data_IF_090637599236
#
_entry.id   IF_090637599236
#
_cell.length_a   1.000
_cell.length_b   1.000
_cell.length_c   1.000
_cell.angle_alpha   90.00
_cell.angle_beta   90.00
_cell.angle_gamma   90.00
#
_symmetry.space_group_name_H-M   'P 1'
#
loop_
_entity.id
_entity.type
_entity.pdbx_description
1 polymer ?
#
# COMPACT_ATOMS: atom_id res chain seq x y z
N UNK A 1 -14.51 19.34 12.93
CA UNK A 1 -13.00 20.40 13.49
C UNK A 1 -12.38 20.60 12.13
N UNK A 2 -12.04 21.86 12.22
CA UNK A 2 -11.94 22.78 10.71
C UNK A 2 -10.61 22.63 9.62
N UNK A 3 -10.45 22.39 8.76
CA UNK A 3 -9.49 21.80 8.03
C UNK A 3 -8.42 22.81 7.86
N UNK A 4 -7.04 22.21 8.18
CA UNK A 4 -5.96 23.40 7.68
C UNK A 4 -6.13 24.28 6.46
N UNK A 5 -6.07 25.37 6.60
CA UNK A 5 -6.24 26.25 5.84
C UNK A 5 -5.37 26.07 4.80
N UNK A 6 -4.99 25.71 3.96
CA UNK A 6 -4.57 25.71 2.36
C UNK A 6 -4.32 27.19 2.07
N UNK A 7 -3.44 27.99 2.37
CA UNK A 7 -2.77 29.37 2.35
C UNK A 7 -2.84 28.94 0.84
N UNK A 8 -3.38 30.14 -0.04
CA UNK A 8 -3.49 30.63 -1.16
C UNK A 8 -3.53 31.82 -1.05
N UNK A 9 -2.28 32.43 -1.17
CA UNK A 9 -2.03 33.98 -1.20
C UNK A 9 -2.07 34.98 -2.25
N UNK A 10 -3.06 35.52 -3.20
CA UNK A 10 -2.72 36.23 -4.24
C UNK A 10 -2.66 37.37 -3.50
N UNK A 11 -1.56 38.41 -3.00
CA UNK A 11 -1.36 39.67 -3.54
C UNK A 11 0.29 39.92 -3.29
N UNK A 12 0.52 40.99 -4.39
CA UNK A 12 2.17 41.09 -4.95
C UNK A 12 2.00 42.97 -3.67
N UNK A 13 2.98 43.00 -3.38
CA UNK A 13 3.45 44.28 -2.68
C UNK A 13 3.51 44.35 -0.90
N UNK A 14 4.42 43.85 -0.49
CA UNK A 14 4.99 44.52 1.28
C UNK A 14 5.31 42.94 1.76
N UNK A 15 6.58 43.55 2.62
CA UNK A 15 7.05 42.76 3.14
C UNK A 15 6.15 41.26 3.75
N UNK A 16 5.74 39.73 3.90
CA UNK A 16 4.91 39.34 3.90
C UNK A 16 4.33 39.26 5.41
N UNK A 17 3.23 39.75 6.21
CA UNK A 17 2.94 39.65 7.54
C UNK A 17 3.64 38.83 8.14
N UNK A 18 3.52 37.37 7.85
CA UNK A 18 4.38 36.67 8.50
C UNK A 18 6.16 36.99 8.86
N UNK A 19 7.03 37.76 8.07
CA UNK A 19 8.04 38.03 8.75
C UNK A 19 7.57 39.38 9.45
N UNK A 20 7.15 39.70 9.51
CA UNK A 20 7.37 41.03 10.68
C UNK A 20 6.68 40.18 12.01
N UNK A 21 5.63 39.42 11.97
CA UNK A 21 5.58 38.71 13.30
C UNK A 21 6.28 37.79 13.75
N UNK A 22 7.20 37.11 13.19
CA UNK A 22 8.03 35.57 13.32
C UNK A 22 9.63 36.30 13.12
N UNK A 23 9.72 37.18 12.87
CA UNK A 23 11.16 37.52 12.12
C UNK A 23 11.58 36.87 11.18
N UNK A 24 10.81 35.90 10.16
CA UNK A 24 11.57 34.71 9.22
C UNK A 24 12.26 36.05 8.63
N UNK A 25 13.49 35.38 7.98
CA UNK A 25 14.58 35.80 7.02
C UNK A 25 14.82 34.83 6.05
N UNK A 26 14.65 35.06 4.42
CA UNK A 26 14.98 33.88 3.51
C UNK A 26 16.49 34.79 2.85
N UNK A 27 17.77 33.95 3.28
CA UNK A 27 18.76 34.44 2.65
C UNK A 27 20.05 33.70 3.08
N UNK A 28 20.22 33.33 1.47
CA UNK A 28 21.76 32.29 1.33
C UNK A 28 22.91 32.64 1.84
N UNK A 29 23.17 33.90 1.71
CA UNK A 29 24.16 34.93 2.23
C UNK A 29 24.57 34.76 3.76
N UNK A 30 23.99 33.83 4.37
CA UNK A 30 24.38 33.72 5.71
C UNK A 30 23.58 34.47 6.63
N UNK A 31 22.45 35.08 6.83
CA UNK A 31 21.72 35.57 7.37
C UNK A 31 20.15 35.13 7.41
N UNK A 32 19.85 33.54 6.68
CA UNK A 32 19.02 32.79 6.62
C UNK A 32 18.37 32.45 8.34
N UNK A 33 17.04 32.93 8.57
CA UNK A 33 16.02 32.59 10.06
C UNK A 33 14.91 32.08 9.73
N UNK A 34 14.61 30.82 9.99
CA UNK A 34 13.48 30.45 10.68
C UNK A 34 12.92 31.01 11.48
N UNK A 35 11.05 30.55 12.15
CA UNK A 35 9.79 31.19 12.52
C UNK A 35 10.97 30.64 14.07
N UNK A 36 10.79 31.43 15.35
CA UNK A 36 11.03 30.60 16.66
C UNK A 36 9.99 29.30 16.58
N UNK A 37 10.46 28.18 17.48
CA UNK A 37 10.13 26.73 17.74
C UNK A 37 10.85 26.22 18.72
N UNK A 38 9.53 25.67 19.55
CA UNK A 38 10.01 24.74 20.78
C UNK A 38 9.74 23.00 20.27
N UNK A 39 10.87 22.15 20.97
CA UNK A 39 10.47 20.89 20.91
C UNK A 39 9.34 20.22 20.80
N UNK A 40 8.82 20.60 22.02
CA UNK A 40 7.35 20.09 22.65
C UNK A 40 6.23 21.10 21.61
N UNK A 41 6.44 21.16 20.56
CA UNK A 41 5.74 22.15 19.84
C UNK A 41 5.63 20.82 18.64
N UNK A 42 6.99 20.44 18.48
CA UNK A 42 7.15 19.56 17.28
C UNK A 42 6.73 18.37 17.57
N UNK A 43 7.05 17.50 18.91
CA UNK A 43 6.32 16.01 18.98
C UNK A 43 5.17 16.50 19.21
N UNK A 44 4.55 17.29 20.02
CA UNK A 44 2.46 17.65 19.85
C UNK A 44 1.97 17.52 18.80
N UNK A 45 3.09 17.68 17.61
CA UNK A 45 2.18 17.99 16.04
C UNK A 45 2.64 16.50 15.62
N UNK A 46 3.29 16.27 16.11
CA UNK A 46 3.38 14.60 15.71
C UNK A 46 2.54 13.61 16.33
N UNK A 47 3.23 13.51 17.35
CA UNK A 47 2.18 12.62 18.16
C UNK A 47 0.02 12.45 17.90
N UNK A 48 -0.51 14.04 18.05
CA UNK A 48 -1.76 14.30 17.44
C UNK A 48 -1.92 13.82 16.76
N UNK A 49 -1.13 14.14 15.30
CA UNK A 49 -1.73 13.43 13.89
C UNK A 49 -1.64 11.94 13.84
N UNK A 50 -0.70 11.47 14.42
CA UNK A 50 -0.44 9.83 13.94
C UNK A 50 -1.35 9.42 15.21
N UNK A 51 -1.76 9.71 16.22
CA UNK A 51 -2.52 8.45 17.05
C UNK A 51 -3.91 9.14 16.37
N UNK A 52 -4.40 10.32 16.11
CA UNK A 52 -5.84 10.71 15.27
C UNK A 52 -5.99 9.90 14.46
N UNK A 53 -4.42 9.50 13.51
CA UNK A 53 -4.94 8.66 11.88
C UNK A 53 -4.98 7.49 12.63
N UNK A 54 -3.98 6.87 13.77
CA UNK A 54 -4.36 5.22 14.27
C UNK A 54 -5.88 5.24 14.59
N UNK A 55 -6.39 6.74 15.04
CA UNK A 55 -7.55 6.19 15.84
C UNK A 55 -8.89 6.00 15.04
N UNK A 56 -8.56 6.62 13.87
CA UNK A 56 -9.83 6.54 12.99
C UNK A 56 -9.40 5.33 12.11
N UNK A 57 -8.34 4.49 11.78
CA UNK A 57 -7.62 3.68 11.38
C UNK A 57 -8.44 2.47 11.61
N UNK A 58 -8.30 2.50 13.33
CA UNK A 58 -8.83 1.18 13.84
C UNK A 58 -9.77 0.64 13.34
N UNK A 59 -10.69 1.07 12.25
CA UNK A 59 -11.71 0.51 11.21
C UNK A 59 -10.84 1.46 9.61
N UNK A 60 -10.93 0.53 9.03
CA UNK A 60 -10.67 0.57 7.75
C UNK A 60 -11.58 -0.07 6.58
N UNK A 61 -11.55 0.48 5.66
CA UNK A 61 -12.72 -0.08 4.56
C UNK A 61 -12.08 -1.09 3.46
N UNK A 62 -11.16 -0.78 3.15
CA UNK A 62 -9.61 -1.54 3.19
C UNK A 62 -8.47 -1.39 3.58
N UNK A 63 -7.79 -2.46 3.83
CA UNK A 63 -6.19 -2.80 4.35
C UNK A 63 -5.43 -3.29 3.31
N UNK A 64 -4.67 -2.66 2.50
CA UNK A 64 -3.57 -3.03 1.23
C UNK A 64 -2.38 -3.34 2.65
N UNK A 65 -1.67 -4.82 2.31
CA UNK A 65 -0.39 -5.15 3.49
C UNK A 65 0.78 -4.87 1.96
N UNK A 66 1.77 -4.23 2.29
CA UNK A 66 3.21 -4.19 1.35
C UNK A 66 2.84 -3.22 0.34
N UNK A 67 3.71 -1.69 0.68
CA UNK A 67 3.48 -0.82 -0.27
C UNK A 67 4.70 -1.11 -1.58
N UNK A 68 5.09 -2.06 -2.26
CA UNK A 68 5.36 -2.57 -3.43
C UNK A 68 4.61 -2.08 -4.58
N UNK A 69 5.32 -2.12 -5.41
CA UNK A 69 4.83 -1.98 -6.89
C UNK A 69 3.21 -2.07 -7.60
N UNK A 70 3.05 -3.52 -6.85
CA UNK A 70 1.83 -4.04 -7.02
C UNK A 70 0.81 -3.15 -5.89
N UNK A 71 1.52 -3.30 -5.02
CA UNK A 71 0.28 -2.46 -3.73
C UNK A 71 0.23 -1.38 -3.76
N UNK A 72 1.25 -0.16 -4.40
CA UNK A 72 0.96 0.95 -4.97
C UNK A 72 0.21 1.53 -6.28
N UNK A 73 0.29 0.31 -6.87
CA UNK A 73 -0.84 0.77 -8.21
C UNK A 73 -1.93 0.14 -7.61
N UNK A 74 -2.28 -1.01 -6.60
CA UNK A 74 -3.75 -1.17 -6.36
C UNK A 74 -4.08 0.15 -5.42
N UNK A 75 -3.46 0.46 -4.40
CA UNK A 75 -3.70 1.86 -3.98
C UNK A 75 -4.25 3.16 -4.52
N UNK A 76 -3.36 3.73 -5.44
CA UNK A 76 -3.33 4.26 -6.73
C UNK A 76 -4.81 4.34 -7.56
N UNK A 77 -5.18 2.74 -7.86
CA UNK A 77 -6.61 2.73 -8.64
C UNK A 77 -7.80 3.02 -7.96
N UNK A 78 -7.39 2.05 -6.40
CA UNK A 78 -8.73 1.92 -5.56
C UNK A 78 -9.15 3.36 -4.79
N UNK A 79 -8.18 3.90 -4.72
CA UNK A 79 -8.31 5.45 -4.02
C UNK A 79 -9.13 6.40 -5.17
N UNK A 80 -8.35 6.41 -6.55
CA UNK A 80 -8.71 7.39 -7.26
C UNK A 80 -10.66 6.95 -7.68
N UNK A 81 -10.69 5.65 -7.60
CA UNK A 81 -11.86 5.30 -7.99
C UNK A 81 -13.12 4.93 -7.49
N UNK A 82 -12.45 5.10 -5.98
CA UNK A 82 -13.72 4.78 -4.89
C UNK A 82 -12.89 5.82 -3.70
N UNK A 83 -13.26 7.73 -4.06
CA UNK A 83 -12.55 8.88 -2.69
C UNK A 83 -13.32 8.59 -1.31
N UNK A 84 -14.94 7.33 -1.34
CA UNK A 84 -15.02 7.41 -0.44
C UNK A 84 -14.46 6.19 0.34
N UNK A 85 -13.79 6.06 0.78
CA UNK A 85 -13.31 4.30 1.15
C UNK A 85 -11.95 5.18 2.12
N UNK A 86 -12.11 4.55 3.68
CA UNK A 86 -10.75 4.54 3.93
C UNK A 86 -9.57 3.46 3.09
N UNK A 87 -8.57 3.74 2.98
CA UNK A 87 -7.64 2.70 2.43
C UNK A 87 -6.58 3.10 3.45
N UNK A 88 -6.22 2.33 4.05
CA UNK A 88 -5.31 1.53 4.87
C UNK A 88 -3.63 1.06 4.04
N UNK A 89 -2.80 1.41 4.45
CA UNK A 89 -1.45 1.23 3.54
C UNK A 89 -0.68 0.56 4.97
N UNK A 90 -0.39 -0.74 5.17
CA UNK A 90 0.61 -1.07 6.15
C UNK A 90 1.95 -1.93 5.66
N UNK A 91 3.01 -1.09 6.35
CA UNK A 91 4.48 -1.13 5.15
C UNK A 91 5.62 -1.39 6.54
N UNK A 92 5.87 -2.54 5.93
CA UNK A 92 6.95 -3.01 6.81
C UNK A 92 7.90 -1.88 7.14
N UNK A 93 8.45 -1.55 6.23
CA UNK A 93 9.65 -0.90 5.97
C UNK A 93 9.79 0.64 6.04
N UNK A 94 10.33 1.12 6.65
CA UNK A 94 10.65 2.47 6.99
C UNK A 94 10.24 2.98 5.77
N UNK A 95 10.92 2.52 4.34
CA UNK A 95 10.85 3.23 3.38
C UNK A 95 10.14 2.27 2.03
N UNK A 96 8.75 2.54 1.89
CA UNK A 96 7.64 1.83 1.23
C UNK A 96 8.62 1.84 -0.66
N UNK A 97 7.88 1.54 -1.07
CA UNK A 97 8.28 0.75 -2.61
C UNK A 97 8.72 -0.59 -2.76
N UNK A 98 8.53 -0.87 -1.80
CA UNK A 98 9.38 -2.64 -1.91
C UNK A 98 10.81 -2.91 -2.85
N UNK A 99 10.53 -3.96 -4.05
CA UNK A 99 11.29 -4.20 -4.66
C UNK A 99 11.75 -3.32 -6.19
N UNK A 100 11.10 -2.35 -6.07
CA UNK A 100 10.86 -1.34 -7.15
C UNK A 100 11.58 0.01 -7.12
N UNK A 101 12.92 -0.43 -6.24
CA UNK A 101 13.93 0.87 -6.33
C UNK A 101 14.61 0.73 -7.30
N UNK A 102 15.14 -0.30 -7.96
CA UNK A 102 15.60 -0.75 -9.32
C UNK A 102 15.18 -1.82 -9.93
N UNK A 103 15.82 -2.24 -10.91
CA UNK A 103 16.27 -3.03 -11.82
C UNK A 103 16.42 -4.47 -11.54
N UNK A 104 16.84 -5.48 -12.49
CA UNK A 104 18.03 -6.26 -12.19
C UNK A 104 19.50 -6.29 -11.76
N UNK A 105 19.65 -6.88 -10.44
CA UNK A 105 21.38 -7.26 -10.52
C UNK A 105 21.59 -5.72 -9.59
N UNK A 106 21.01 -4.78 -9.21
CA UNK A 106 21.19 -3.13 -8.83
C UNK A 106 20.99 -2.49 -10.16
N UNK A 107 20.25 -2.57 -11.27
CA UNK A 107 20.65 -1.73 -12.33
C UNK A 107 19.17 -1.12 -12.08
N UNK A 108 19.38 0.29 -12.73
CA UNK A 108 18.71 1.18 -12.29
C UNK A 108 17.32 1.02 -13.77
N UNK A 109 17.20 0.49 -14.76
CA UNK A 109 15.91 0.74 -15.87
C UNK A 109 15.21 -0.40 -15.17
N UNK A 110 13.71 -0.03 -15.88
CA UNK A 110 12.85 -0.48 -14.85
C UNK A 110 11.51 -1.12 -16.79
N UNK A 111 11.98 -2.06 -17.10
CA UNK A 111 11.47 -2.58 -18.13
C UNK A 111 9.63 -3.28 -17.71
N UNK A 112 8.96 -2.74 -18.33
CA UNK A 112 7.38 -3.31 -18.53
C UNK A 112 6.84 -3.34 -19.57
N UNK A 113 6.51 -4.29 -19.77
CA UNK A 113 5.27 -5.20 -20.71
C UNK A 113 4.21 -4.43 -21.16
N UNK A 114 3.69 -4.19 -22.44
CA UNK A 114 2.61 -3.79 -22.83
C UNK A 114 1.43 -4.49 -22.53
N UNK A 115 0.23 -4.39 -22.08
CA UNK A 115 -0.41 -2.92 -22.18
C UNK A 115 -0.19 -1.92 -20.75
N UNK A 116 0.96 -2.79 -20.23
CA UNK A 116 1.17 -1.81 -18.51
C UNK A 116 1.54 -0.42 -18.61
N UNK A 117 2.25 -0.13 -19.86
CA UNK A 117 2.10 1.08 -20.31
C UNK A 117 1.03 2.13 -19.92
N UNK A 118 -0.06 1.64 -20.41
CA UNK A 118 -1.05 2.53 -20.41
C UNK A 118 -1.38 3.40 -19.19
N UNK A 119 -1.05 2.69 -18.45
CA UNK A 119 -0.76 2.86 -16.50
C UNK A 119 0.34 4.06 -16.66
N UNK A 120 1.76 3.89 -16.90
CA UNK A 120 2.59 5.50 -16.34
C UNK A 120 1.76 6.19 -17.58
N UNK A 121 1.74 6.30 -18.44
CA UNK A 121 0.75 7.24 -19.47
C UNK A 121 -0.25 8.06 -18.23
N UNK A 122 -1.12 7.32 -17.24
CA UNK A 122 -2.17 7.74 -16.30
C UNK A 122 -1.27 8.38 -15.55
N UNK A 123 -0.19 7.83 -14.85
CA UNK A 123 0.69 8.30 -13.60
C UNK A 123 1.76 9.76 -14.35
N UNK A 124 1.97 10.24 -15.14
CA UNK A 124 2.65 10.49 -15.78
C UNK A 124 3.99 10.38 -16.22
N UNK A 125 4.45 9.15 -15.92
CA UNK A 125 5.55 8.92 -15.64
C UNK A 125 6.25 8.45 -17.48
N UNK A 126 7.42 9.49 -17.75
CA UNK A 126 8.17 9.45 -18.85
C UNK A 126 9.43 7.92 -18.86
N UNK A 127 8.90 7.12 -20.08
CA UNK A 127 9.36 6.10 -20.55
C UNK A 127 9.77 6.00 -22.47
N UNK A 128 10.65 4.98 -22.51
CA UNK A 128 11.00 5.03 -24.26
C UNK A 128 10.41 3.41 -24.48
N UNK A 129 9.71 3.73 -25.54
CA UNK A 129 8.68 2.64 -26.16
C UNK A 129 9.96 1.71 -27.37
N UNK A 130 9.89 0.56 -26.92
CA UNK A 130 11.06 -0.45 -27.40
C UNK A 130 9.90 -1.65 -28.27
N UNK A 131 8.79 -0.85 -28.44
CA UNK A 131 7.71 -1.62 -29.29
C UNK A 131 7.12 -2.57 -28.18
N UNK A 132 7.12 -3.92 -28.18
CA UNK A 132 6.50 -4.87 -26.92
C UNK A 132 7.10 -4.72 -25.41
N UNK A 133 7.40 -3.44 -25.53
CA UNK A 133 7.96 -2.81 -23.83
C UNK A 133 8.08 -1.82 -23.89
N UNK A 134 8.19 -1.18 -22.41
CA UNK A 134 8.81 0.37 -22.53
C UNK A 134 9.81 0.17 -21.20
N UNK A 135 10.57 1.17 -21.49
CA UNK A 135 11.45 1.47 -20.24
C UNK A 135 11.38 2.79 -19.68
N UNK A 136 11.01 2.40 -18.65
CA UNK A 136 11.47 3.56 -17.45
C UNK A 136 12.45 4.20 -16.83
N UNK A 137 13.61 5.11 -17.39
CA UNK A 137 14.49 5.07 -17.17
C UNK A 137 15.34 5.04 -15.78
N UNK A 138 14.74 4.91 -14.73
CA UNK A 138 15.24 4.31 -13.60
C UNK A 138 13.57 4.17 -13.02
N UNK A 139 13.54 2.81 -12.03
CA UNK A 139 12.70 2.21 -11.41
C UNK A 139 12.03 3.04 -10.16
N UNK A 140 12.93 3.50 -9.67
CA UNK A 140 12.66 4.89 -8.77
C UNK A 140 12.01 5.87 -9.17
N UNK A 141 11.79 6.27 -10.78
CA UNK A 141 11.16 7.41 -11.04
C UNK A 141 9.60 6.47 -11.40
N UNK A 142 9.48 5.61 -11.37
CA UNK A 142 7.84 4.89 -11.45
C UNK A 142 7.64 4.77 -9.33
N UNK A 143 8.95 4.76 -8.60
CA UNK A 143 8.16 4.30 -7.80
C UNK A 143 7.80 5.92 -7.19
N UNK A 144 8.53 6.44 -6.78
CA UNK A 144 8.60 7.77 -6.16
C UNK A 144 7.55 8.41 -6.87
N UNK A 145 6.72 8.20 -8.11
CA UNK A 145 5.75 9.08 -8.76
C UNK A 145 4.43 8.56 -8.32
N UNK A 146 4.48 7.28 -8.14
CA UNK A 146 3.18 6.68 -7.65
C UNK A 146 3.23 6.71 -6.85
N UNK A 147 4.07 6.93 -5.12
CA UNK A 147 3.76 6.94 -3.99
C UNK A 147 3.53 8.13 -3.73
N UNK A 148 3.69 9.30 -4.66
CA UNK A 148 4.23 10.47 -4.20
C UNK A 148 2.56 11.05 -4.57
N UNK A 149 1.31 10.50 -5.88
CA UNK A 149 0.43 10.28 -5.85
C UNK A 149 -0.75 9.80 -5.00
N UNK A 150 -0.12 8.28 -4.75
CA UNK A 150 -1.23 7.80 -3.92
C UNK A 150 -1.08 8.78 -2.14
N UNK A 151 0.07 9.42 -1.56
CA UNK A 151 -0.12 9.88 -0.38
C UNK A 151 -0.52 11.06 -0.57
N UNK A 152 -1.06 11.72 -1.49
CA UNK A 152 -1.49 13.10 -2.11
C UNK A 152 -3.08 12.53 -2.16
N UNK A 153 -3.90 11.77 -1.76
CA UNK A 153 -4.97 11.05 -2.03
C UNK A 153 -5.57 11.22 -0.38
N UNK A 154 -6.77 11.87 -0.33
CA UNK A 154 -7.28 12.19 1.23
C UNK A 154 -7.70 11.33 1.85
N UNK A 155 -8.11 10.43 0.76
CA UNK A 155 -8.95 8.85 1.71
C UNK A 155 -7.96 7.77 2.18
N UNK A 156 -6.49 8.13 1.65
CA UNK A 156 -5.57 6.75 1.57
C UNK A 156 -4.16 7.35 2.89
N UNK A 157 -4.40 6.35 3.97
CA UNK A 157 -3.21 6.69 4.64
C UNK A 157 -1.64 5.03 4.52
N UNK A 158 -0.69 6.09 4.80
CA UNK A 158 0.30 5.05 5.00
C UNK A 158 0.95 4.97 6.27
N UNK A 159 0.77 3.21 6.71
CA UNK A 159 1.91 3.33 8.39
C UNK A 159 3.01 2.23 7.83
N UNK A 160 4.17 3.17 7.48
CA UNK A 160 5.24 2.92 7.51
C UNK A 160 5.85 2.09 8.65
N UNK A 161 6.98 1.03 8.49
CA UNK A 161 7.57 0.86 9.78
C UNK A 161 6.70 0.03 10.89
N UNK A 162 5.76 -0.74 9.68
CA UNK A 162 4.37 -1.33 10.75
C UNK A 162 4.73 -2.74 9.87
N UNK A 163 4.06 -3.52 10.77
CA UNK A 163 4.48 -5.01 10.16
C UNK A 163 2.93 -5.70 10.55
N UNK A 164 2.09 -6.20 9.50
CA UNK A 164 1.39 -7.35 9.56
C UNK A 164 2.05 -8.46 10.41
N UNK A 165 1.52 -9.02 11.50
CA UNK A 165 2.27 -10.26 12.18
C UNK A 165 0.91 -11.57 12.31
N UNK A 166 -0.04 -10.78 12.51
CA UNK A 166 -1.29 -11.99 12.18
C UNK A 166 -2.30 -11.49 11.42
N UNK A 167 -3.45 -11.91 10.74
CA UNK A 167 -4.87 -11.74 10.07
C UNK A 167 -6.02 -11.50 11.38
N UNK A 168 -6.92 -11.09 11.27
CA UNK A 168 -7.93 -11.53 12.08
C UNK A 168 -8.95 -12.35 11.53
N UNK A 169 -8.91 -13.24 11.96
CA UNK A 169 -10.09 -14.52 11.27
C UNK A 169 -11.02 -14.76 12.19
N UNK A 170 -12.56 -14.64 11.94
CA UNK A 170 -13.40 -14.52 12.38
C UNK A 170 -14.56 -15.29 11.28
N UNK A 171 -15.72 -16.25 11.79
CA UNK A 171 -16.47 -17.11 10.79
C UNK A 171 -17.35 -16.06 10.86
N UNK A 172 -17.78 -15.60 9.40
CA UNK A 172 -18.58 -14.91 8.60
C UNK A 172 -20.08 -14.77 9.06
N UNK A 173 -20.87 -14.42 8.52
CA UNK A 173 -22.40 -14.30 8.50
C UNK A 173 -22.97 -15.87 7.97
N UNK A 174 -22.10 -16.51 6.93
CA UNK A 174 -22.41 -17.83 5.78
C UNK A 174 -21.72 -18.92 6.98
N UNK A 175 -21.05 -19.27 8.00
CA UNK A 175 -20.43 -19.74 9.08
C UNK A 175 -18.98 -19.98 8.28
N UNK A 176 -18.50 -19.29 7.46
CA UNK A 176 -17.19 -19.40 6.50
C UNK A 176 -16.25 -18.54 7.51
N UNK A 177 -14.42 -19.45 7.68
CA UNK A 177 -13.98 -18.23 7.81
C UNK A 177 -13.26 -17.44 7.35
N UNK A 178 -13.20 -15.99 7.44
CA UNK A 178 -13.25 -14.97 6.94
C UNK A 178 -11.83 -14.46 7.41
N UNK A 179 -11.02 -13.58 6.43
CA UNK A 179 -9.93 -12.35 7.19
C UNK A 179 -10.92 -11.14 7.10
N UNK A 180 -11.12 -10.96 8.26
CA UNK A 180 -11.82 -9.43 8.72
C UNK A 180 -10.87 -8.38 9.51
N UNK A 181 -9.37 -8.52 9.07
CA UNK A 181 -8.56 -7.47 9.28
C UNK A 181 -6.73 -8.10 9.71
N UNK A 182 -6.34 -7.02 10.31
CA UNK A 182 -4.85 -7.39 10.37
C UNK A 182 -4.65 -7.27 11.68
N UNK A 183 -3.58 -7.64 12.11
CA UNK A 183 -2.81 -7.81 13.38
C UNK A 183 -1.27 -6.94 13.16
N UNK A 184 -1.25 -5.94 13.98
CA UNK A 184 0.06 -5.12 13.37
C UNK A 184 0.65 -4.55 14.54
N UNK A 185 2.38 -4.16 14.30
CA UNK A 185 3.15 -4.07 15.45
C UNK A 185 3.93 -3.28 15.07
N UNK A 186 5.08 -2.41 16.01
CA UNK A 186 6.42 -1.81 14.99
C UNK A 186 6.73 -3.18 14.51
N UNK A 187 7.58 -2.67 13.30
CA UNK A 187 8.09 -4.11 12.45
C UNK A 187 9.57 -4.28 13.42
N UNK A 188 10.26 -3.29 14.25
CA UNK A 188 11.19 -3.20 15.17
C UNK A 188 10.44 -4.54 16.03
N UNK A 189 9.44 -4.42 16.37
CA UNK A 189 8.87 -5.22 17.77
C UNK A 189 8.59 -6.43 17.27
N UNK A 190 8.12 -7.13 16.01
CA UNK A 190 8.15 -7.92 15.12
C UNK A 190 9.12 -8.86 14.61
N UNK A 191 10.44 -8.19 15.03
CA UNK A 191 11.44 -9.02 14.66
C UNK A 191 12.22 -9.46 15.85
N UNK A 192 11.77 -8.75 16.64
CA UNK A 192 12.81 -8.99 18.03
C UNK A 192 11.53 -9.33 19.27
N UNK A 193 10.94 -10.05 19.36
CA UNK A 193 10.06 -11.20 19.91
C UNK A 193 11.02 -12.16 20.98
N UNK A 194 12.35 -12.67 19.87
CA UNK A 194 12.50 -13.43 20.99
C UNK A 194 13.98 -12.88 21.96
N UNK A 195 13.94 -11.69 21.84
CA UNK A 195 14.74 -11.01 22.17
C UNK A 195 14.37 -9.95 23.74
N UNK A 196 13.43 -9.69 23.95
CA UNK A 196 12.89 -8.90 24.56
C UNK A 196 11.41 -9.97 25.90
N UNK A 197 10.41 -9.23 26.93
CA UNK A 197 9.65 -9.88 26.98
C UNK A 197 8.38 -9.37 26.13
N UNK A 198 7.31 -10.30 26.57
CA UNK A 198 6.17 -10.25 25.42
C UNK A 198 5.63 -8.63 24.71
N UNK A 199 5.91 -8.45 23.97
CA UNK A 199 5.37 -7.12 23.06
C UNK A 199 3.82 -7.61 22.57
N UNK A 200 3.08 -7.63 23.37
CA UNK A 200 1.48 -7.35 22.76
C UNK A 200 1.30 -6.98 20.89
N UNK A 201 0.41 -7.46 19.89
CA UNK A 201 0.29 -6.45 18.99
C UNK A 201 -1.05 -5.74 19.47
N UNK A 202 -1.05 -4.44 17.77
CA UNK A 202 -2.25 -4.18 17.98
C UNK A 202 -3.35 -4.67 16.24
N UNK A 203 -4.34 -3.69 16.70
CA UNK A 203 -5.37 -4.45 15.25
C UNK A 203 -5.92 -3.47 14.59
N UNK A 204 -5.89 -3.55 12.92
CA UNK A 204 -7.08 -3.15 12.07
C UNK A 204 -8.35 -3.94 11.68
N UNK A 205 -9.54 -3.54 11.76
CA UNK A 205 -10.46 -4.11 11.25
C UNK A 205 -10.93 -3.52 9.87
N UNK A 206 -11.09 -4.93 8.58
CA UNK A 206 -11.37 -4.30 7.81
C UNK A 206 -12.18 -5.30 7.12
N UNK A 207 -13.56 -5.19 5.97
CA UNK A 207 -13.92 -5.91 5.60
C UNK A 207 -13.22 -6.72 4.24
N UNK A 208 -11.98 -5.51 4.10
CA UNK A 208 -11.60 -6.47 3.08
C UNK A 208 -10.04 -6.43 2.88
N UNK A 209 -8.94 -7.07 2.67
CA UNK A 209 -7.55 -6.88 2.98
C UNK A 209 -7.04 -7.20 1.62
N UNK A 210 -5.83 -6.67 1.38
CA UNK A 210 -5.53 -6.89 -0.07
C UNK A 210 -3.80 -7.16 0.50
N UNK A 211 -3.38 -8.17 -0.03
CA UNK A 211 -1.93 -8.73 0.56
C UNK A 211 -1.18 -8.15 -0.65
N UNK A 212 -0.42 -7.65 -0.64
CA UNK A 212 0.71 -7.55 -1.84
C UNK A 212 2.48 -7.63 -1.27
N UNK A 213 2.85 -8.45 -0.38
CA UNK A 213 3.69 -8.59 0.16
C UNK A 213 4.94 -9.23 -0.27
N UNK A 214 4.99 -9.19 -1.51
CA UNK A 214 6.14 -10.18 -2.76
C UNK A 214 6.19 -11.68 -2.12
N UNK A 215 6.81 -11.99 -2.60
CA UNK A 215 8.28 -13.50 -2.17
C UNK A 215 8.99 -13.53 -1.55
N UNK A 216 9.82 -12.25 -1.09
CA UNK A 216 11.04 -12.41 -0.63
C UNK A 216 11.19 -11.66 0.74
N UNK A 217 12.45 -11.70 1.61
CA UNK A 217 12.86 -11.38 2.69
C UNK A 217 12.14 -12.07 3.85
N UNK A 218 12.25 -11.52 5.34
CA UNK A 218 11.76 -11.93 6.27
C UNK A 218 9.99 -12.32 6.23
N UNK A 219 9.55 -11.09 5.26
CA UNK A 219 7.96 -10.73 5.85
C UNK A 219 7.67 -10.95 4.15
N UNK A 220 7.94 -11.37 3.84
CA UNK A 220 7.67 -11.90 2.38
C UNK A 220 6.59 -12.97 1.76
N UNK A 221 5.51 -13.02 1.45
CA UNK A 221 4.62 -13.55 0.86
C UNK A 221 3.48 -14.24 2.29
N UNK A 222 4.23 -13.08 3.52
CA UNK A 222 3.35 -13.64 5.17
C UNK A 222 1.61 -13.84 4.84
N UNK A 223 0.57 -13.22 4.22
CA UNK A 223 -0.42 -14.00 4.08
C UNK A 223 -0.59 -15.03 3.59
N UNK A 224 -0.30 -15.95 2.64
CA UNK A 224 0.25 -16.78 1.76
C UNK A 224 0.87 -17.69 2.54
N UNK A 225 1.73 -17.72 3.61
CA UNK A 225 2.16 -18.42 4.80
C UNK A 225 1.28 -18.68 5.65
N UNK A 226 0.22 -17.82 6.27
CA UNK A 226 -0.32 -17.83 7.20
C UNK A 226 -1.70 -18.25 7.00
N UNK A 227 -1.78 -18.24 5.92
CA UNK A 227 -3.44 -18.91 5.49
C UNK A 227 -2.93 -20.89 6.05
N UNK A 228 -1.76 -21.27 5.60
CA UNK A 228 -1.50 -22.73 5.51
C UNK A 228 -1.18 -22.80 7.18
N UNK A 229 -0.49 -21.98 7.89
CA UNK A 229 -0.52 -21.91 9.09
C UNK A 229 -2.15 -21.80 10.12
N UNK A 230 -2.53 -20.90 9.66
CA UNK A 230 -4.26 -21.08 10.49
C UNK A 230 -5.09 -22.28 9.59
N UNK A 231 -4.48 -23.31 9.00
CA UNK A 231 -5.40 -24.24 8.22
C UNK A 231 -6.23 -23.72 7.87
N UNK A 232 -5.86 -22.84 6.55
CA UNK A 232 -6.88 -22.35 5.63
C UNK A 232 -6.90 -22.49 4.21
N UNK A 233 -5.18 -23.21 4.19
CA UNK A 233 -4.77 -23.44 3.28
C UNK A 233 -4.02 -24.90 3.61
N UNK A 234 -4.42 -25.85 2.60
CA UNK A 234 -3.48 -27.15 2.93
C UNK A 234 -1.55 -27.54 2.64
N UNK A 235 -1.17 -26.22 1.66
CA UNK A 235 -0.06 -25.76 1.75
C UNK A 235 0.22 -24.78 0.36
N UNK A 236 1.36 -24.22 0.09
CA UNK A 236 1.98 -23.29 -0.47
C UNK A 236 2.05 -23.84 -2.03
N UNK A 237 1.54 -22.83 -2.81
CA UNK A 237 2.24 -23.93 -4.63
C UNK A 237 3.66 -23.98 -4.99
N UNK A 238 4.08 -22.83 -4.01
CA UNK A 238 5.51 -22.57 -4.19
C UNK A 238 6.00 -21.79 -5.45
N UNK A 239 6.41 -20.51 -5.47
CA UNK A 239 6.70 -19.98 -6.60
C UNK A 239 7.90 -20.95 -7.35
N UNK A 240 7.61 -20.82 -8.59
CA UNK A 240 8.87 -21.99 -9.86
C UNK A 240 9.55 -20.46 -10.23
N UNK A 241 10.49 -21.79 -10.94
CA UNK A 241 11.50 -21.31 -11.61
C UNK A 241 10.92 -20.02 -12.78
N UNK A 242 12.20 -19.10 -13.35
CA UNK A 242 12.23 -18.08 -13.71
C UNK A 242 11.40 -18.36 -15.07
N UNK A 243 10.01 -17.84 -15.87
CA UNK A 243 9.66 -17.78 -17.29
C UNK A 243 8.49 -16.49 -17.43
N UNK A 244 9.29 -15.51 -17.57
CA UNK A 244 8.18 -14.05 -17.89
C UNK A 244 7.20 -14.13 -19.02
N UNK A 245 7.34 -15.04 -19.32
CA UNK A 245 5.97 -15.02 -20.76
C UNK A 245 4.42 -15.78 -19.57
N UNK A 246 5.52 -16.93 -19.45
CA UNK A 246 4.16 -17.59 -18.55
C UNK A 246 3.53 -16.93 -17.00
N UNK A 247 4.66 -16.45 -16.79
CA UNK A 247 4.93 -15.77 -15.14
C UNK A 247 3.71 -14.08 -15.16
N UNK A 248 3.99 -13.52 -16.13
CA UNK A 248 3.39 -12.04 -15.89
C UNK A 248 1.56 -12.37 -16.41
N UNK A 249 1.39 -12.95 -17.43
CA UNK A 249 -0.03 -12.90 -17.55
C UNK A 249 -0.42 -13.98 -16.26
N UNK A 250 -0.01 -15.07 -15.67
CA UNK A 250 -0.25 -16.15 -14.46
C UNK A 250 -0.80 -15.44 -13.35
N UNK A 251 0.05 -13.92 -13.23
CA UNK A 251 -0.41 -13.17 -11.97
C UNK A 251 -1.18 -12.20 -12.08
N UNK A 252 -1.24 -11.84 -13.46
CA UNK A 252 -2.48 -10.98 -13.54
C UNK A 252 -3.81 -11.45 -13.63
N UNK A 253 -3.61 -12.62 -14.37
CA UNK A 253 -4.65 -13.12 -14.50
C UNK A 253 -5.24 -13.81 -13.15
N UNK A 254 -4.70 -14.26 -12.73
CA UNK A 254 -5.10 -15.31 -11.02
C UNK A 254 -5.28 -14.19 -9.73
N UNK A 255 -4.74 -12.88 -9.72
CA UNK A 255 -5.09 -12.15 -8.69
C UNK A 255 -6.63 -11.84 -8.61
N UNK A 256 -7.09 -12.18 -6.98
CA UNK A 256 -8.40 -12.74 -6.94
C UNK A 256 -8.82 -12.42 -5.33
N UNK A 257 -9.83 -12.77 -4.62
CA UNK A 257 -10.23 -13.22 -3.13
C UNK A 257 -9.43 -14.72 -3.13
N UNK A 258 -8.41 -14.85 -2.64
CA UNK A 258 -8.29 -16.19 -2.39
C UNK A 258 -8.92 -17.03 -1.06
N UNK A 259 -8.97 -16.46 -0.27
CA UNK A 259 -9.72 -16.74 1.05
C UNK A 259 -10.61 -15.47 1.28
N UNK A 260 -12.27 -15.91 1.93
CA UNK A 260 -13.28 -14.47 1.94
C UNK A 260 -12.71 -13.51 2.62
N UNK A 261 -12.76 -12.27 2.28
CA UNK A 261 -12.07 -10.84 3.01
C UNK A 261 -10.49 -10.70 2.72
N UNK A 262 -9.95 -11.56 2.03
CA UNK A 262 -8.33 -11.39 1.67
C UNK A 262 -8.05 -11.59 0.16
N UNK A 263 -7.61 -11.02 -0.46
CA UNK A 263 -7.26 -10.73 -2.03
C UNK A 263 -5.56 -10.30 -1.91
N UNK A 264 -4.96 -11.10 -3.04
CA UNK A 264 -3.79 -11.21 -2.87
C UNK A 264 -3.50 -11.10 -4.28
N UNK A 265 -2.17 -10.25 -4.39
CA UNK A 265 -1.83 -9.65 -5.55
C UNK A 265 0.07 -9.39 -5.98
N UNK A 266 0.13 -9.14 -6.78
CA UNK A 266 1.72 -9.21 -7.44
C UNK A 266 2.06 -10.70 -7.20
N UNK A 267 3.53 -10.57 -6.48
CA UNK A 267 4.83 -12.18 -6.16
C UNK A 267 3.82 -12.22 -5.07
N UNK A 268 3.29 -12.65 -4.41
CA UNK A 268 3.29 -13.08 -3.62
C UNK A 268 1.90 -14.12 -3.55
N UNK A 269 0.95 -13.87 -4.65
CA UNK A 269 0.20 -14.65 -5.18
C UNK A 269 1.33 -16.28 -5.96
N UNK A 270 2.06 -15.58 -6.54
CA UNK A 270 2.86 -16.65 -6.56
C UNK A 270 3.52 -18.11 -6.01
N UNK A 271 4.24 -17.66 -4.91
CA UNK A 271 3.91 -18.29 -4.05
C UNK A 271 2.77 -19.21 -3.10
N UNK A 272 1.47 -18.87 -3.14
CA UNK A 272 0.26 -19.42 -2.95
C UNK A 272 -0.20 -20.01 -4.05
N UNK A 273 -0.08 -19.68 -5.42
CA UNK A 273 -0.65 -20.77 -5.95
C UNK A 273 0.66 -21.74 -7.45
N UNK A 274 2.33 -21.14 -7.04
CA UNK A 274 2.64 -21.91 -7.35
C UNK A 274 3.14 -21.48 -9.23
N UNK A 275 3.20 -20.61 -9.32
CA UNK A 275 3.11 -19.92 -10.58
C UNK A 275 4.69 -19.46 -10.78
N UNK A 276 5.26 -19.31 -12.22
CA UNK A 276 6.80 -19.06 -12.39
C UNK A 276 6.97 -17.23 -11.94
N UNK A 277 8.30 -16.84 -11.48
CA UNK A 277 8.83 -15.50 -11.79
C UNK A 277 9.34 -14.94 -12.71
N UNK A 278 8.87 -13.78 -13.08
CA UNK A 278 8.92 -12.88 -13.93
C UNK A 278 10.25 -11.99 -13.89
N UNK A 279 11.28 -12.03 -12.63
CA UNK A 279 12.19 -11.57 -12.54
C UNK A 279 12.29 -9.86 -12.86
N UNK A 280 13.10 -9.30 -13.76
CA UNK A 280 13.40 -7.92 -13.49
C UNK A 280 12.28 -7.13 -14.41
N UNK A 281 11.42 -7.75 -14.40
CA UNK A 281 10.17 -6.61 -15.65
C UNK A 281 8.56 -6.60 -14.49
N UNK A 282 8.73 -5.42 -14.73
CA UNK A 282 7.56 -5.14 -13.37
C UNK A 282 5.85 -4.84 -14.10
N UNK A 283 5.81 -5.11 -15.43
CA UNK A 283 4.42 -5.44 -15.99
C UNK A 283 3.20 -5.92 -15.14
N UNK A 284 3.43 -7.26 -14.85
CA UNK A 284 2.97 -7.98 -14.00
C UNK A 284 1.85 -7.52 -12.70
N UNK A 285 3.17 -6.77 -11.73
CA UNK A 285 3.10 -5.93 -10.97
C UNK A 285 1.72 -4.66 -10.63
N UNK A 286 1.94 -4.02 -11.92
CA UNK A 286 0.94 -3.06 -12.27
C UNK A 286 -0.46 -3.23 -12.17
N UNK A 287 -0.63 -4.18 -13.06
CA UNK A 287 -1.38 -5.16 -13.92
C UNK A 287 -2.53 -5.79 -12.69
N UNK A 288 -1.40 -6.57 -11.64
CA UNK A 288 -2.16 -7.02 -10.64
C UNK A 288 -2.45 -6.58 -9.88
N UNK A 289 -2.13 -5.25 -9.71
CA UNK A 289 -2.15 -4.55 -8.38
C UNK A 289 -3.58 -3.63 -8.89
N UNK A 290 -4.03 -3.29 -10.21
CA UNK A 290 -4.83 -2.72 -11.13
C UNK A 290 -5.69 -3.68 -10.89
N UNK A 291 -5.90 -4.90 -10.99
CA UNK A 291 -6.61 -6.03 -10.89
C UNK A 291 -7.74 -6.21 -9.34
N UNK A 292 -6.39 -6.57 -8.49
CA UNK A 292 -6.69 -6.07 -6.81
C UNK A 292 -7.50 -4.91 -6.77
N UNK A 293 -7.58 -3.89 -7.01
CA UNK A 293 -8.40 -2.92 -7.36
C UNK A 293 -9.88 -3.01 -7.49
N UNK A 294 -9.99 -3.86 -8.67
CA UNK A 294 -11.35 -3.88 -9.38
C UNK A 294 -11.88 -5.29 -8.57
N UNK A 295 -11.43 -6.69 -7.77
CA UNK A 295 -11.92 -7.05 -7.07
C UNK A 295 -12.19 -6.56 -5.60
N UNK A 296 -11.47 -5.56 -4.76
CA UNK A 296 -11.72 -5.14 -4.01
C UNK A 296 -12.99 -3.85 -4.00
N UNK A 297 -13.39 -3.81 -5.13
CA UNK A 297 -14.58 -2.64 -5.47
C UNK A 297 -15.66 -3.79 -5.94
N UNK A 298 -15.50 -4.59 -6.37
CA UNK A 298 -16.43 -6.15 -6.45
C UNK A 298 -16.68 -6.27 -5.25
N UNK A 299 -16.40 -6.71 -4.36
CA UNK A 299 -16.24 -6.95 -3.04
C UNK A 299 -17.02 -6.23 -2.39
N UNK A 300 -16.83 -4.96 -2.08
CA UNK A 300 -17.54 -3.92 -1.32
C UNK A 300 -18.82 -3.76 -1.62
N UNK A 301 -19.04 -3.51 -3.45
CA UNK A 301 -20.29 -3.45 -3.79
C UNK A 301 -20.95 -4.80 -3.66
N UNK A 302 -20.74 -5.76 -3.58
CA UNK A 302 -21.40 -6.85 -2.91
C UNK A 302 -21.77 -7.08 -1.58
N UNK A 303 -21.24 -6.45 -0.94
CA UNK A 303 -21.50 -7.32 0.44
C UNK A 303 -21.94 -6.03 1.31
N UNK A 304 -22.83 -6.48 2.28
CA UNK A 304 -23.76 -5.76 3.27
C UNK A 304 -22.77 -4.61 4.58
N UNK A 305 -21.75 -4.14 5.14
CA UNK A 305 -20.73 -3.92 5.72
C UNK A 305 -20.88 -3.12 6.59
N UNK A 306 -20.96 -2.97 8.04
CA UNK A 306 -21.43 -2.48 9.08
C UNK A 306 -20.01 -2.55 10.10
N UNK A 307 -19.27 -1.81 10.56
CA UNK A 307 -18.66 -1.25 11.39
C UNK A 307 -16.69 -1.56 11.16
N UNK A 308 -16.93 -1.90 9.83
CA UNK A 308 -15.92 -2.61 9.13
C UNK A 308 -15.97 -4.02 9.00
N UNK A 309 -17.27 -5.10 9.36
CA UNK A 309 -17.58 -6.29 8.64
C UNK A 309 -18.73 -6.60 8.50
N UNK A 310 -18.18 -7.56 7.73
CA UNK A 310 -19.39 -7.97 6.03
C UNK A 310 -20.57 -8.93 6.80
N UNK A 311 -21.82 -8.52 7.03
CA UNK A 311 -22.65 -8.60 7.96
C UNK A 311 -23.91 -9.67 6.78
N UNK A 312 -23.71 -9.50 5.53
CA UNK A 312 -24.18 -9.75 4.79
C UNK A 312 -24.48 -9.63 3.31
N UNK A 313 -25.05 -9.77 2.35
CA UNK A 313 -24.88 -9.39 0.48
C UNK A 313 -25.80 -8.38 0.53
N UNK A 314 -25.03 -7.73 0.37
CA UNK A 314 -25.84 -6.48 -0.66
C UNK A 314 -26.82 -6.96 -2.24
N UNK A 315 -28.58 -7.21 -1.72
CA UNK A 315 -29.35 -7.98 -3.27
C UNK A 315 -29.15 -6.57 -4.00
N UNK A 316 -28.75 -6.98 -5.39
CA UNK A 316 -28.22 -6.18 -6.75
C UNK A 316 -29.93 -5.87 -6.92
N UNK A 317 -30.71 -4.67 -6.61
CA UNK A 317 -31.96 -4.11 -6.83
C UNK A 317 -31.72 -3.73 -8.16
N UNK A 318 -32.45 -4.84 -9.17
CA UNK A 318 -32.32 -4.74 -10.42
C UNK A 318 -33.15 -3.19 -11.15
#
# INVERSE_FOLDING_TARGET
>A
MAPAQILQDTRNDSEPIAALKYGVREDYEGNYRFAPIEESQVSRAMIKRYFNTMYDRTISDVVIVGAGSAGLSCAYHLATSRPDLKITIIEANVAPGGGAWLGGQLMTPMVIRKPADAFLQKIGVPYEDEGNFVVVKHAALFTSTVLSKVLALPNVVLMNATAVEDLIIKTDFEGRQRVAGVVTNWTLVALNHDTQSCMDPNTITAPIVISATGHDGPMGAFSAKRLVSAGLLAGLGNMRGLDMSRAEPAIVNQTREVAPGLIMAGMELSEHDGSNRMGPTFGAMIGSGIKAAHEAIRTYESAEIVNGKVVGKKIRRT
#
